data_IF_341408114043
#
_entry.id   IF_341408114043
#
_cell.length_a   1.000
_cell.length_b   1.000
_cell.length_c   1.000
_cell.angle_alpha   90.00
_cell.angle_beta   90.00
_cell.angle_gamma   90.00
#
_symmetry.space_group_name_H-M   'P 1'
#
loop_
_entity.id
_entity.type
_entity.pdbx_description
1 polymer ?
#
# COMPACT_ATOMS: atom_id res chain seq x y z
N UNK A 1 -13.89 18.11 2.41
CA UNK A 1 -13.85 19.40 1.42
C UNK A 1 -13.22 19.12 0.28
N UNK A 2 -11.79 18.78 0.41
CA UNK A 2 -11.44 18.68 -0.65
C UNK A 2 -11.29 17.48 -1.07
N UNK A 3 -11.38 16.28 -1.08
CA UNK A 3 -11.90 14.61 -0.49
C UNK A 3 -12.76 14.75 -1.91
N UNK A 4 -13.83 15.27 -1.27
CA UNK A 4 -15.23 15.33 -1.87
C UNK A 4 -15.14 15.89 -3.16
N UNK A 5 -14.61 16.78 -3.41
CA UNK A 5 -14.55 17.81 -4.50
C UNK A 5 -13.09 16.71 -5.69
N UNK A 6 -12.27 16.17 -5.19
CA UNK A 6 -11.27 15.72 -5.92
C UNK A 6 -12.34 14.02 -6.68
N UNK A 7 -13.32 13.23 -5.39
CA UNK A 7 -14.17 12.44 -5.76
C UNK A 7 -15.05 13.01 -7.05
N UNK A 8 -16.42 13.79 -7.02
CA UNK A 8 -16.66 14.66 -7.71
C UNK A 8 -16.23 15.18 -9.35
N UNK A 9 -14.72 15.21 -8.81
CA UNK A 9 -14.03 15.86 -10.47
C UNK A 9 -13.52 14.17 -11.15
N UNK A 10 -13.32 13.62 -10.03
CA UNK A 10 -13.38 12.09 -10.60
C UNK A 10 -14.26 11.65 -11.41
N UNK A 11 -15.17 11.78 -11.26
CA UNK A 11 -16.87 11.08 -12.01
C UNK A 11 -16.71 11.91 -13.18
N UNK A 12 -15.94 12.73 -13.75
CA UNK A 12 -16.71 13.64 -14.50
C UNK A 12 -15.08 13.53 -15.49
N UNK A 13 -13.84 13.16 -15.30
CA UNK A 13 -12.91 13.24 -16.66
C UNK A 13 -12.13 12.37 -16.51
N UNK A 14 -11.86 11.18 -17.26
CA UNK A 14 -10.79 10.09 -16.72
C UNK A 14 -9.54 10.60 -17.56
N UNK A 15 -9.00 11.90 -17.19
CA UNK A 15 -7.81 12.24 -17.25
C UNK A 15 -7.39 12.42 -15.56
N UNK A 16 -8.42 12.42 -14.60
CA UNK A 16 -7.38 12.82 -13.16
C UNK A 16 -6.47 11.17 -12.86
N UNK A 17 -6.41 10.11 -14.27
CA UNK A 17 -4.97 9.77 -13.74
C UNK A 17 -3.84 9.82 -13.95
N UNK A 18 -4.07 11.01 -14.48
CA UNK A 18 -2.43 11.81 -14.62
C UNK A 18 -2.31 12.57 -13.72
N UNK A 19 -3.32 13.26 -12.87
CA UNK A 19 -3.17 14.12 -11.74
C UNK A 19 -2.79 13.29 -10.93
N UNK A 20 -3.48 12.03 -10.42
CA UNK A 20 -2.93 10.67 -9.29
C UNK A 20 -1.52 10.26 -9.62
N UNK A 21 -1.06 10.41 -10.31
CA UNK A 21 0.61 9.96 -10.71
C UNK A 21 1.00 11.36 -10.99
N UNK A 22 0.92 12.35 -11.07
CA UNK A 22 1.50 13.74 -11.37
C UNK A 22 1.73 13.90 -9.99
N UNK A 23 0.71 14.81 -9.78
CA UNK A 23 0.31 15.29 -7.88
C UNK A 23 0.44 14.63 -6.96
N UNK A 24 -0.27 13.25 -6.75
CA UNK A 24 -0.41 12.56 -4.83
C UNK A 24 0.98 12.67 -4.91
N UNK A 25 1.73 11.74 -5.79
CA UNK A 25 2.98 11.57 -5.54
C UNK A 25 4.46 12.18 -5.48
N UNK A 26 4.02 13.29 -6.52
CA UNK A 26 5.15 14.46 -6.56
C UNK A 26 5.19 15.47 -5.49
N UNK A 27 3.61 15.50 -4.61
CA UNK A 27 3.31 16.63 -3.18
C UNK A 27 3.37 15.33 -2.03
N UNK A 28 3.96 14.35 -2.24
CA UNK A 28 4.24 13.38 -1.20
C UNK A 28 4.85 14.23 -0.01
N UNK A 29 4.41 14.39 1.01
CA UNK A 29 4.53 15.10 2.29
C UNK A 29 5.69 13.95 3.33
N UNK A 30 7.12 14.63 2.60
CA UNK A 30 8.05 13.96 3.93
C UNK A 30 8.67 14.29 4.81
N UNK A 31 7.98 15.78 5.25
CA UNK A 31 8.64 16.00 6.35
C UNK A 31 7.32 16.65 7.69
N UNK A 32 6.24 16.37 7.72
CA UNK A 32 5.08 15.92 8.51
C UNK A 32 4.26 14.86 8.16
N UNK A 33 4.06 14.16 9.26
CA UNK A 33 3.59 12.67 9.60
C UNK A 33 2.09 12.93 9.35
N UNK A 34 1.53 14.03 10.34
CA UNK A 34 -0.01 13.90 10.36
C UNK A 34 -0.38 14.28 9.06
N UNK A 35 0.45 15.28 8.16
CA UNK A 35 0.00 15.53 6.89
C UNK A 35 0.20 13.99 5.57
N UNK A 36 0.76 13.20 6.00
CA UNK A 36 0.76 11.51 5.23
C UNK A 36 -0.23 10.92 5.69
N UNK A 37 -0.33 10.84 6.87
CA UNK A 37 -1.83 10.02 7.36
C UNK A 37 -3.33 10.82 6.77
N UNK A 38 -3.06 11.95 7.03
CA UNK A 38 -4.10 12.73 5.87
C UNK A 38 -4.06 12.32 4.32
N UNK A 39 -3.29 12.32 3.87
CA UNK A 39 -2.79 11.71 2.52
C UNK A 39 -3.12 10.92 1.86
N UNK A 40 -3.23 9.71 3.26
CA UNK A 40 -2.98 7.92 3.36
C UNK A 40 -4.74 8.10 2.71
N UNK A 41 -5.29 8.94 3.92
CA UNK A 41 -6.98 8.70 3.70
C UNK A 41 -7.38 8.60 2.52
N UNK A 42 -7.29 10.29 2.38
CA UNK A 42 -7.73 10.87 0.93
C UNK A 42 -6.93 9.95 -0.62
N UNK A 43 -5.93 9.51 -0.46
CA UNK A 43 -5.84 8.01 -1.56
C UNK A 43 -7.22 7.26 -1.25
N UNK A 44 -6.72 6.63 -0.13
CA UNK A 44 -8.21 5.53 0.57
C UNK A 44 -9.55 5.81 -0.33
N UNK A 45 -10.03 6.72 -0.14
CA UNK A 45 -11.25 7.48 -0.95
C UNK A 45 -11.19 7.41 -2.68
N UNK A 46 -10.42 7.72 -3.19
CA UNK A 46 -9.71 7.65 -4.45
C UNK A 46 -10.24 6.43 -4.96
N UNK A 47 -9.38 5.33 -4.10
CA UNK A 47 -9.43 4.28 -4.72
C UNK A 47 -10.69 3.26 -4.24
N UNK A 48 -11.72 3.83 -3.83
CA UNK A 48 -12.48 3.27 -3.34
C UNK A 48 -14.15 3.66 -4.66
N UNK A 49 -13.13 4.70 -5.65
CA UNK A 49 -14.39 4.73 -6.71
C UNK A 49 -13.19 4.63 -8.12
N UNK A 50 -11.89 4.36 -8.03
CA UNK A 50 -11.27 4.28 -9.10
C UNK A 50 -11.46 3.26 -10.15
N UNK A 51 -11.66 3.30 -11.13
CA UNK A 51 -12.12 2.36 -12.04
C UNK A 51 -10.87 1.22 -12.62
N UNK A 52 -10.67 -0.06 -12.41
CA UNK A 52 -10.05 -1.28 -12.76
C UNK A 52 -8.88 -0.28 -13.84
N UNK A 53 -9.65 -0.46 -14.79
CA UNK A 53 -8.57 0.39 -16.11
C UNK A 53 -7.53 1.21 -15.50
N UNK A 54 -7.74 2.25 -14.60
CA UNK A 54 -6.88 3.37 -14.40
C UNK A 54 -5.78 2.91 -13.05
N UNK A 55 -6.65 1.73 -12.22
CA UNK A 55 -5.99 1.36 -11.03
C UNK A 55 -4.54 0.90 -11.84
N UNK A 56 -4.78 0.53 -13.28
CA UNK A 56 -3.38 -0.58 -13.77
C UNK A 56 -2.48 0.54 -14.04
N UNK A 57 -2.64 1.55 -14.79
CA UNK A 57 -1.68 2.87 -14.45
C UNK A 57 -0.88 3.39 -13.31
N UNK A 58 -1.35 3.60 -12.39
CA UNK A 58 -0.95 3.85 -10.79
C UNK A 58 -0.76 2.91 -9.86
N UNK A 59 -0.88 1.52 -10.05
CA UNK A 59 -0.82 0.57 -9.33
C UNK A 59 0.75 0.66 -8.67
N UNK A 60 1.34 0.71 -9.74
CA UNK A 60 3.17 0.52 -9.40
C UNK A 60 4.03 1.37 -8.68
N UNK A 61 3.52 2.56 -8.84
CA UNK A 61 4.37 3.99 -8.19
C UNK A 61 3.37 3.82 -6.81
N UNK A 62 1.99 4.06 -7.05
CA UNK A 62 1.30 4.01 -5.72
C UNK A 62 1.94 3.01 -4.62
N UNK A 63 1.88 1.37 -4.89
CA UNK A 63 2.30 0.81 -4.26
C UNK A 63 4.12 0.58 -3.37
N UNK A 64 4.95 0.83 -4.43
CA UNK A 64 6.02 1.06 -4.17
C UNK A 64 6.27 2.46 -2.91
N UNK A 65 5.16 3.05 -3.09
CA UNK A 65 4.98 4.41 -2.17
C UNK A 65 4.34 3.81 -0.98
N UNK A 66 3.46 2.95 -0.99
CA UNK A 66 2.46 2.52 0.36
C UNK A 66 3.32 1.39 0.66
N UNK A 67 4.99 0.51 0.27
CA UNK A 67 5.80 -0.40 1.03
C UNK A 67 6.36 0.88 2.01
N UNK A 68 7.42 2.15 0.69
CA UNK A 68 7.94 2.94 1.68
C UNK A 68 6.90 3.31 3.27
N UNK A 69 5.14 3.56 3.37
CA UNK A 69 4.88 3.86 4.45
C UNK A 69 5.05 2.84 5.35
N UNK A 70 4.65 1.83 4.93
CA UNK A 70 5.21 0.97 6.10
C UNK A 70 6.08 0.22 6.80
N UNK A 71 7.33 0.53 5.73
CA UNK A 71 8.57 0.62 6.66
C UNK A 71 8.63 2.28 7.15
N UNK A 72 8.05 2.71 7.30
CA UNK A 72 7.91 4.75 8.16
C UNK A 72 8.50 3.86 9.68
N UNK A 73 9.81 5.01 10.65
CA UNK A 73 9.51 4.76 11.62
C UNK A 73 8.25 5.24 12.23
N UNK A 74 7.12 5.52 12.04
CA UNK A 74 6.32 6.51 12.91
C UNK A 74 4.98 5.67 12.99
N UNK A 75 5.01 5.53 13.76
CA UNK A 75 3.65 4.24 13.94
C UNK A 75 2.01 4.24 13.09
N UNK A 76 1.45 5.85 13.40
CA UNK A 76 0.59 6.18 13.03
C UNK A 76 0.41 5.83 11.05
N UNK A 77 1.65 6.39 10.54
CA UNK A 77 1.80 5.91 8.68
C UNK A 77 1.72 4.53 8.43
N UNK A 78 2.27 3.59 9.11
CA UNK A 78 2.43 2.56 8.92
C UNK A 78 0.80 1.42 9.34
N UNK A 79 0.50 1.90 10.38
CA UNK A 79 -1.34 1.49 10.51
C UNK A 79 -2.12 1.91 9.58
N UNK A 80 -1.81 3.07 8.93
CA UNK A 80 -3.08 4.25 8.12
C UNK A 80 -2.59 3.36 6.88
N UNK A 81 -1.54 3.31 6.58
CA UNK A 81 -1.03 2.11 5.28
C UNK A 81 -1.60 0.72 5.16
N UNK A 82 -1.35 -0.06 6.20
CA UNK A 82 -1.75 -1.30 6.60
C UNK A 82 -3.22 -1.28 6.53
N UNK A 83 -3.90 -0.48 6.58
CA UNK A 83 -5.86 -0.50 6.57
C UNK A 83 -6.11 -0.68 5.35
N UNK A 84 -4.95 -0.03 3.92
CA UNK A 84 -6.08 -0.21 2.88
C UNK A 84 -6.70 -1.95 2.67
N UNK A 85 -5.97 -2.98 2.85
CA UNK A 85 -6.42 -4.21 3.17
C UNK A 85 -7.82 -4.90 3.68
N UNK A 86 -8.27 -3.90 4.49
CA UNK A 86 -9.08 -3.92 5.28
C UNK A 86 -10.22 -3.37 4.54
N UNK A 87 -10.52 -2.79 3.03
CA UNK A 87 -11.50 -2.36 2.43
C UNK A 87 -11.20 -3.16 1.47
N UNK A 88 -12.79 -3.85 1.04
CA UNK A 88 -12.74 -5.11 0.19
C UNK A 88 -13.13 -4.52 -1.57
N UNK A 89 -12.83 -3.12 -1.47
CA UNK A 89 -12.98 -3.13 -2.97
C UNK A 89 -11.70 -2.98 -3.37
N UNK A 90 -10.34 -1.95 -2.87
CA UNK A 90 -9.14 -2.43 -2.64
C UNK A 90 -8.58 -3.73 -2.58
N UNK A 91 -9.45 -4.21 -2.14
CA UNK A 91 -8.51 -5.51 -1.59
C UNK A 91 -8.76 -6.96 -3.08
N UNK A 92 -9.95 -6.59 -4.02
CA UNK A 92 -10.44 -7.23 -5.22
C UNK A 92 -9.55 -6.15 -5.91
N UNK A 93 -8.98 -5.11 -6.35
CA UNK A 93 -8.23 -4.46 -7.27
C UNK A 93 -6.62 -5.19 -7.33
N UNK A 94 -6.48 -5.32 -5.65
CA UNK A 94 -4.87 -5.99 -5.33
C UNK A 94 -5.22 -7.10 -5.65
N UNK A 95 -6.11 -8.27 -5.36
CA UNK A 95 -6.24 -9.60 -6.39
C UNK A 95 -6.05 -10.04 -7.64
N UNK A 96 -6.76 -9.00 -8.21
CA UNK A 96 -7.29 -8.80 -9.82
C UNK A 96 -5.33 -8.98 -10.26
N UNK A 97 -4.74 -7.69 -9.65
CA UNK A 97 -3.27 -7.22 -9.77
C UNK A 97 -1.81 -7.52 -8.98
N UNK A 98 -2.35 -8.88 -8.50
CA UNK A 98 -1.51 -9.43 -7.56
C UNK A 98 0.11 -9.97 -7.97
N UNK A 99 -0.10 -10.36 -9.24
CA UNK A 99 1.14 -10.60 -10.03
C UNK A 99 2.01 -9.51 -10.09
N UNK A 100 1.70 -7.94 -10.06
CA UNK A 100 2.57 -6.60 -9.82
C UNK A 100 2.88 -6.06 -8.15
N UNK A 101 1.33 -6.66 -7.54
CA UNK A 101 1.86 -5.50 -6.22
C UNK A 101 2.53 -6.88 -5.66
N UNK A 102 2.28 -7.60 -5.23
CA UNK A 102 2.79 -8.89 -4.64
C UNK A 102 4.18 -8.92 -3.96
N UNK A 103 5.06 -8.52 -5.62
CA UNK A 103 6.46 -8.32 -5.32
C UNK A 103 7.03 -6.90 -4.76
N UNK A 104 6.47 -5.70 -5.15
CA UNK A 104 6.21 -4.53 -4.58
C UNK A 104 6.56 -4.22 -3.51
N UNK A 105 5.32 -4.94 -2.78
CA UNK A 105 5.41 -5.16 -1.27
C UNK A 105 6.10 -6.03 -0.17
N UNK A 106 6.28 -7.36 -1.30
CA UNK A 106 6.82 -8.21 -0.01
C UNK A 106 7.51 -8.13 0.12
N UNK A 107 9.05 -7.63 -0.29
CA UNK A 107 10.26 -7.28 0.68
C UNK A 107 10.37 -6.77 2.14
N UNK A 108 9.72 -4.95 1.80
CA UNK A 108 9.21 -4.42 2.88
C UNK A 108 8.16 -5.31 3.81
N UNK A 109 7.30 -6.18 3.98
CA UNK A 109 6.19 -6.60 4.49
C UNK A 109 7.01 -7.74 5.08
N UNK A 110 8.00 -8.84 4.28
CA UNK A 110 8.46 -9.42 4.96
C UNK A 110 9.77 -8.93 6.27
N UNK A 111 10.75 -8.21 5.69
CA UNK A 111 11.49 -6.88 6.27
C UNK A 111 10.80 -6.69 7.41
N UNK A 112 10.26 -6.08 7.95
CA UNK A 112 8.83 -5.26 8.85
C UNK A 112 8.93 -6.42 10.02
N UNK A 113 8.44 -7.93 8.73
CA UNK A 113 7.52 -9.04 9.97
C UNK A 113 8.88 -9.52 10.93
N UNK A 114 10.28 -9.71 10.57
CA UNK A 114 11.66 -10.35 10.78
C UNK A 114 12.45 -9.18 11.47
N UNK A 115 13.01 -7.99 11.12
CA UNK A 115 13.66 -6.86 11.56
C UNK A 115 13.05 -5.96 12.44
N UNK A 116 11.81 -5.07 12.09
CA UNK A 116 11.35 -3.93 12.54
C UNK A 116 10.46 -4.57 13.42
N UNK A 117 10.12 -4.10 14.60
CA UNK A 117 10.06 -3.00 15.37
C UNK A 117 10.12 -3.51 16.58
N UNK A 118 11.07 -2.66 17.27
CA UNK A 118 11.37 -2.60 19.28
C UNK A 118 9.62 -3.45 19.36
N UNK A 119 9.44 -4.44 20.35
CA UNK A 119 8.09 -5.36 20.70
C UNK A 119 7.73 -3.92 21.90
N UNK A 120 8.55 -2.84 22.17
CA UNK A 120 8.00 -1.91 23.10
C UNK A 120 7.02 -0.49 22.36
N UNK A 121 7.36 -0.50 20.86
CA UNK A 121 6.62 0.55 20.35
C UNK A 121 5.45 0.22 19.27
N UNK A 122 5.69 -0.89 18.78
CA UNK A 122 4.89 -1.43 17.69
C UNK A 122 3.52 -2.13 18.32
N UNK A 123 2.31 -1.28 18.44
CA UNK A 123 1.61 -1.96 19.08
C UNK A 123 1.34 -3.41 18.59
N UNK A 124 1.03 -4.42 19.22
CA UNK A 124 0.75 -5.97 19.17
C UNK A 124 -0.33 -5.67 17.61
N UNK A 125 -1.28 -4.91 17.54
CA UNK A 125 -1.99 -4.47 16.46
C UNK A 125 -1.47 -5.03 14.93
N UNK A 126 -0.31 -3.70 14.80
CA UNK A 126 0.54 -3.65 13.87
C UNK A 126 0.77 -5.26 13.28
N UNK A 127 1.44 -5.83 13.98
CA UNK A 127 2.17 -7.28 13.58
C UNK A 127 1.23 -7.84 13.03
N UNK A 128 0.26 -8.19 13.95
CA UNK A 128 -0.90 -8.47 13.17
C UNK A 128 -1.84 -8.20 11.98
N UNK A 129 -1.74 -6.67 11.83
CA UNK A 129 -2.14 -6.41 10.50
C UNK A 129 -1.07 -6.65 9.37
N UNK A 130 0.40 -6.71 9.79
CA UNK A 130 1.15 -7.19 8.49
C UNK A 130 0.99 -9.20 8.44
N UNK A 131 0.90 -9.46 8.95
CA UNK A 131 0.37 -11.05 9.04
C UNK A 131 -0.87 -11.36 8.41
N UNK A 132 -1.73 -10.49 9.13
CA UNK A 132 -3.24 -10.50 7.99
C UNK A 132 -2.53 -9.97 6.78
N UNK A 133 -2.13 -9.26 6.55
CA UNK A 133 -1.29 -8.74 5.37
C UNK A 133 -1.03 -9.64 4.13
N UNK A 134 0.31 -10.64 4.82
CA UNK A 134 1.15 -11.39 3.69
C UNK A 134 -0.02 -12.53 3.86
N UNK A 135 -0.81 -13.05 4.85
CA UNK A 135 -1.49 -14.62 4.53
C UNK A 135 -2.06 -14.05 3.97
N UNK A 136 -3.21 -12.99 3.35
CA UNK A 136 -3.93 -12.84 2.58
C UNK A 136 -3.47 -12.68 1.28
N UNK A 137 -1.94 -12.34 0.66
CA UNK A 137 -1.14 -12.67 -0.08
C UNK A 137 -1.19 -13.88 -0.55
N UNK A 138 -0.52 -14.61 0.39
CA UNK A 138 -0.34 -16.25 0.65
C UNK A 138 -1.65 -16.98 -0.23
N UNK A 139 -2.91 -16.62 0.23
CA UNK A 139 -4.48 -16.97 0.23
C UNK A 139 -4.34 -16.64 -1.44
N UNK A 140 -4.12 -15.44 -1.96
CA UNK A 140 -4.54 -14.91 -3.48
C UNK A 140 -3.75 -15.81 -4.08
N UNK A 141 -2.02 -15.54 -3.86
CA UNK A 141 -1.09 -16.47 -4.91
C UNK A 141 -0.17 -17.21 -4.20
N UNK A 142 -0.03 -18.35 -3.30
CA UNK A 142 0.35 -19.11 -2.55
C UNK A 142 1.90 -19.42 -3.46
N UNK A 143 1.86 -20.00 -4.42
CA UNK A 143 3.10 -19.91 -5.73
C UNK A 143 4.33 -18.61 -5.54
N UNK A 144 3.73 -17.36 -5.58
CA UNK A 144 4.26 -16.53 -6.05
C UNK A 144 4.93 -16.18 -4.49
N UNK A 145 3.88 -16.09 -3.78
CA UNK A 145 4.11 -15.97 -2.60
C UNK A 145 5.78 -16.78 -1.87
N UNK A 146 6.08 -18.17 -2.30
CA UNK A 146 6.51 -19.14 -1.84
C UNK A 146 7.98 -18.58 -2.98
N UNK A 147 7.55 -18.08 -3.94
CA UNK A 147 8.51 -17.85 -4.98
C UNK A 147 9.16 -16.40 -4.20
N UNK A 148 9.22 -15.68 -4.10
CA UNK A 148 9.54 -14.80 -3.30
C UNK A 148 10.13 -14.83 -2.22
N UNK A 149 9.55 -15.73 -1.64
CA UNK A 149 9.90 -15.74 0.36
C UNK A 149 11.18 -16.97 -0.42
N UNK A 150 10.98 -17.59 -1.15
CA UNK A 150 12.61 -18.13 -1.27
C UNK A 150 13.93 -17.12 -2.24
N UNK A 151 13.66 -16.68 -3.21
CA UNK A 151 14.16 -15.33 -3.77
C UNK A 151 15.13 -14.39 -2.70
N UNK A 152 14.69 -13.82 -1.88
CA UNK A 152 14.40 -12.82 -0.99
C UNK A 152 15.44 -13.70 0.28
N UNK A 153 15.27 -14.87 0.26
CA UNK A 153 16.48 -15.44 1.42
C UNK A 153 17.65 -15.79 0.81
N UNK A 154 17.72 -15.91 -0.74
CA UNK A 154 19.10 -16.33 -1.29
C UNK A 154 19.76 -14.81 -1.46
N UNK A 155 18.78 -14.13 -1.95
CA UNK A 155 19.54 -12.46 -1.79
C UNK A 155 20.33 -11.70 -0.46
N UNK A 156 19.11 -12.59 0.60
CA UNK A 156 19.98 -11.64 2.19
C UNK A 156 21.18 -12.89 2.64
N UNK A 157 21.66 -13.84 1.90
CA UNK A 157 23.08 -14.90 2.17
C UNK A 157 24.03 -14.82 0.96
N UNK A 158 23.45 -13.27 0.33
CA UNK A 158 25.15 -13.40 -0.69
C UNK A 158 25.64 -12.05 -0.02
#
# INVERSE_FOLDING_TARGET
QLAYCVVQFMEKDATVTEYVRLGLLKYWPKTCTQKEVMFLGEIEEILDVIEPSQFIRIQEPLFKQIAACISSPHFQVAERALYFWNNEYILSLIEENCQVILPLVFATLYRVSKEHWNQSVAPTTIVSLIYNVLKTFMEMNSKLFDDLTASYKVEKQK
#
